data_IF_778842948439
#
_entry.id   IF_778842948439
#
_cell.length_a   1.000
_cell.length_b   1.000
_cell.length_c   1.000
_cell.angle_alpha   90.00
_cell.angle_beta   90.00
_cell.angle_gamma   90.00
#
_symmetry.space_group_name_H-M   'P 1'
#
loop_
_entity.id
_entity.type
_entity.pdbx_description
1 polymer ?
#
# COMPACT_ATOMS: atom_id res chain seq x y z
N UNK A 1 28.09 3.72 5.77
CA UNK A 1 26.76 3.07 5.10
C UNK A 1 25.38 4.10 5.15
N UNK A 2 24.48 3.78 3.66
CA UNK A 2 23.83 5.15 3.56
C UNK A 2 22.50 4.94 4.54
N UNK A 3 22.05 5.46 5.16
CA UNK A 3 20.72 5.41 5.62
C UNK A 3 19.44 4.80 5.31
N UNK A 4 19.48 4.67 4.18
CA UNK A 4 18.44 4.17 3.28
C UNK A 4 18.48 3.29 2.36
N UNK A 5 17.58 2.36 2.58
CA UNK A 5 17.61 1.24 1.59
C UNK A 5 16.09 1.62 0.49
N UNK A 6 16.28 1.89 -0.81
CA UNK A 6 14.86 1.95 -2.00
C UNK A 6 14.85 0.39 -2.43
N UNK A 7 13.53 -0.80 -2.25
CA UNK A 7 13.74 -1.70 -2.31
C UNK A 7 12.59 -1.42 -3.58
N UNK A 8 12.62 -2.25 -4.66
CA UNK A 8 11.88 -2.12 -5.79
C UNK A 8 11.77 -3.60 -5.87
N UNK A 9 10.59 -4.38 -5.11
CA UNK A 9 10.21 -5.54 -5.82
C UNK A 9 9.71 -5.75 -7.19
N UNK A 10 10.56 -7.16 -8.23
CA UNK A 10 9.94 -6.99 -9.50
C UNK A 10 9.38 -7.96 -9.46
N UNK A 11 8.60 -8.65 -10.43
CA UNK A 11 8.13 -9.75 -10.83
C UNK A 11 7.67 -9.58 -12.54
N UNK A 12 7.94 -10.19 -13.77
CA UNK A 12 7.65 -10.09 -14.90
C UNK A 12 7.69 -8.35 -15.35
N UNK A 13 8.34 -7.87 -14.80
CA UNK A 13 8.29 -6.50 -14.95
C UNK A 13 9.19 -5.90 -16.08
N UNK A 14 10.11 -6.97 -17.09
CA UNK A 14 11.28 -6.37 -17.73
C UNK A 14 10.96 -5.09 -18.14
N UNK A 15 9.83 -4.84 -19.02
CA UNK A 15 9.20 -3.45 -19.54
C UNK A 15 8.82 -2.28 -18.84
N UNK A 16 8.76 -2.41 -17.37
CA UNK A 16 8.71 -1.77 -16.03
C UNK A 16 10.13 -1.19 -15.54
N UNK A 17 10.86 -2.25 -15.93
CA UNK A 17 12.54 -2.10 -15.27
C UNK A 17 13.36 -0.85 -16.17
N UNK A 18 12.81 -0.95 -17.59
CA UNK A 18 13.30 -0.05 -18.51
C UNK A 18 12.65 1.19 -18.51
N UNK A 19 11.49 1.41 -18.42
CA UNK A 19 10.94 2.23 -18.33
C UNK A 19 11.13 3.31 -17.06
N UNK A 20 10.85 2.49 -15.94
CA UNK A 20 10.78 3.34 -14.45
C UNK A 20 12.63 3.63 -13.40
N UNK A 21 13.16 2.34 -14.16
CA UNK A 21 14.36 2.33 -13.12
C UNK A 21 15.76 3.22 -13.51
N UNK A 22 15.48 3.78 -14.56
CA UNK A 22 16.53 4.96 -14.72
C UNK A 22 16.18 6.59 -14.04
N UNK A 23 15.03 6.42 -13.98
CA UNK A 23 14.26 7.87 -13.16
C UNK A 23 14.53 7.44 -11.20
N UNK A 24 14.26 6.52 -10.93
CA UNK A 24 14.84 5.93 -9.55
C UNK A 24 15.79 6.06 -9.06
N UNK A 25 16.74 5.81 -10.40
CA UNK A 25 18.13 5.73 -9.99
C UNK A 25 19.03 7.38 -10.32
N UNK A 26 18.28 7.95 -11.33
CA UNK A 26 18.53 10.00 -11.35
C UNK A 26 17.53 10.46 -10.36
N UNK A 27 16.73 10.11 -9.80
CA UNK A 27 16.05 11.20 -9.21
C UNK A 27 16.38 10.58 -7.23
N UNK A 28 17.05 9.53 -6.79
CA UNK A 28 17.83 9.29 -5.97
C UNK A 28 19.09 9.67 -5.62
N UNK A 29 18.95 10.71 -4.25
CA UNK A 29 20.73 10.69 -4.03
C UNK A 29 21.76 9.98 -3.81
N UNK A 30 22.48 9.93 -4.64
CA UNK A 30 23.14 8.74 -4.42
C UNK A 30 24.21 8.48 -2.58
N UNK A 31 24.06 9.56 -1.90
CA UNK A 31 24.66 10.16 -0.77
C UNK A 31 24.12 9.20 0.46
N UNK A 32 22.75 9.33 0.05
CA UNK A 32 21.70 8.95 1.18
C UNK A 32 20.62 7.73 0.75
N UNK A 33 20.67 7.30 -0.35
CA UNK A 33 20.40 5.61 -0.33
C UNK A 33 20.74 4.73 -1.43
N UNK A 34 20.57 3.68 -1.35
CA UNK A 34 21.00 2.58 -2.15
C UNK A 34 19.44 1.88 -2.83
N UNK A 35 19.47 1.85 -4.20
CA UNK A 35 18.22 1.53 -5.00
C UNK A 35 18.80 -0.13 -4.82
N UNK A 36 17.69 -1.40 -4.22
CA UNK A 36 18.11 -2.21 -4.56
C UNK A 36 16.98 -3.23 -5.05
N UNK A 37 16.90 -4.20 -6.36
CA UNK A 37 15.98 -4.47 -7.52
C UNK A 37 15.88 -5.96 -6.40
N UNK A 38 14.42 -6.25 -6.10
CA UNK A 38 14.78 -7.63 -5.59
C UNK A 38 13.47 -8.40 -6.66
N UNK A 39 14.24 -9.55 -7.73
CA UNK A 39 13.92 -9.96 -8.82
C UNK A 39 12.78 -11.39 -7.82
N UNK A 40 11.28 -11.12 -7.84
CA UNK A 40 11.09 -12.25 -7.36
C UNK A 40 10.70 -13.37 -8.09
N UNK A 41 11.62 -13.76 -8.67
CA UNK A 41 11.32 -14.90 -9.51
C UNK A 41 10.71 -14.92 -10.84
N UNK A 42 10.87 -13.91 -11.57
CA UNK A 42 11.23 -13.71 -12.85
C UNK A 42 10.95 -14.82 -13.72
N UNK A 43 9.90 -14.96 -14.82
CA UNK A 43 9.93 -16.10 -15.93
C UNK A 43 10.20 -15.05 -17.33
N UNK A 44 9.87 -13.81 -17.43
CA UNK A 44 10.50 -12.81 -19.01
C UNK A 44 12.13 -12.47 -18.30
N UNK A 45 12.59 -11.79 -19.34
CA UNK A 45 13.68 -11.02 -19.98
C UNK A 45 14.25 -10.11 -18.51
N UNK A 46 13.74 -9.81 -17.36
CA UNK A 46 13.72 -8.90 -16.14
C UNK A 46 15.22 -9.55 -15.88
N UNK A 47 15.73 -10.57 -15.27
CA UNK A 47 17.01 -11.10 -15.00
C UNK A 47 17.92 -10.62 -16.06
N UNK A 48 17.90 -10.56 -17.04
CA UNK A 48 18.64 -10.10 -18.33
C UNK A 48 19.02 -8.65 -18.72
N UNK A 49 17.87 -7.73 -18.30
CA UNK A 49 17.41 -6.35 -18.00
C UNK A 49 18.33 -5.82 -16.96
N UNK A 50 18.31 -6.50 -15.76
CA UNK A 50 19.32 -6.32 -14.43
C UNK A 50 20.43 -6.71 -15.05
N UNK A 51 20.96 -7.79 -15.71
CA UNK A 51 22.59 -8.21 -15.57
C UNK A 51 23.25 -7.50 -17.00
N UNK A 52 22.41 -7.15 -17.78
CA UNK A 52 23.02 -6.55 -18.95
C UNK A 52 22.74 -4.74 -19.14
N UNK A 53 21.54 -4.37 -18.50
CA UNK A 53 21.04 -3.15 -18.68
C UNK A 53 21.46 -2.47 -17.92
N UNK A 54 21.73 -3.01 -16.37
CA UNK A 54 21.81 -2.28 -15.15
C UNK A 54 22.97 -2.93 -14.22
N UNK A 55 23.55 -2.96 -14.61
CA UNK A 55 24.30 -4.15 -14.07
C UNK A 55 25.64 -3.37 -12.99
N UNK A 56 25.16 -1.93 -12.52
CA UNK A 56 25.98 -1.62 -10.90
C UNK A 56 24.70 -1.20 -10.05
N UNK A 57 23.54 -1.69 -10.42
CA UNK A 57 22.05 -2.27 -9.51
C UNK A 57 22.65 -3.17 -8.53
N UNK A 58 22.13 -2.81 -6.99
CA UNK A 58 22.07 -4.45 -6.23
C UNK A 58 21.01 -4.90 -6.77
N UNK A 59 20.89 -6.08 -6.86
CA UNK A 59 20.54 -7.41 -7.10
C UNK A 59 19.75 -8.33 -6.56
N UNK A 60 18.74 -8.74 -5.32
CA UNK A 60 18.39 -9.98 -5.43
C UNK A 60 17.47 -11.00 -5.96
N UNK A 61 17.71 -12.20 -5.80
CA UNK A 61 17.44 -13.03 -6.84
C UNK A 61 16.58 -13.80 -6.25
N UNK A 62 15.38 -14.12 -6.28
CA UNK A 62 14.26 -15.09 -5.44
C UNK A 62 14.03 -16.32 -6.42
N UNK A 63 14.13 -17.42 -5.91
CA UNK A 63 13.83 -18.95 -6.80
C UNK A 63 12.14 -18.73 -6.94
N UNK A 64 11.70 -18.39 -6.57
CA UNK A 64 9.82 -18.26 -7.19
C UNK A 64 9.22 -16.93 -6.99
N UNK A 65 7.97 -16.83 -6.96
CA UNK A 65 7.35 -15.43 -7.01
C UNK A 65 6.60 -15.72 -5.67
N UNK A 66 7.16 -15.24 -4.55
CA UNK A 66 6.53 -14.96 -2.99
C UNK A 66 5.32 -14.17 -2.73
N UNK A 67 5.18 -13.51 -3.79
CA UNK A 67 3.65 -12.48 -3.62
C UNK A 67 4.55 -10.97 -3.34
N UNK A 68 3.64 -9.94 -2.61
CA UNK A 68 3.81 -9.05 -2.37
C UNK A 68 4.48 -8.81 -1.37
N UNK A 69 3.81 -9.56 -0.53
CA UNK A 69 4.24 -9.35 1.51
C UNK A 69 5.36 -9.79 1.52
N UNK A 70 5.68 -11.14 1.04
CA UNK A 70 6.72 -12.14 1.38
C UNK A 70 7.45 -11.95 1.14
N UNK A 71 7.82 -11.47 0.08
CA UNK A 71 8.89 -10.71 -1.21
C UNK A 71 9.02 -9.96 -0.88
N UNK A 72 8.77 -8.77 -0.58
CA UNK A 72 9.17 -7.91 0.67
C UNK A 72 9.84 -7.98 1.78
N UNK A 73 9.36 -8.81 2.77
CA UNK A 73 9.95 -9.07 4.09
C UNK A 73 11.26 -9.80 3.57
N UNK A 74 11.36 -10.96 2.90
CA UNK A 74 12.81 -11.47 2.34
C UNK A 74 13.38 -10.57 2.24
N UNK A 75 13.42 -9.64 0.98
CA UNK A 75 13.98 -8.26 0.72
C UNK A 75 14.80 -7.45 1.39
N UNK A 76 14.07 -7.32 2.49
CA UNK A 76 14.39 -6.45 3.66
C UNK A 76 15.51 -6.98 4.78
N UNK A 77 15.18 -8.68 4.32
CA UNK A 77 15.81 -9.12 5.72
C UNK A 77 17.23 -9.63 4.74
N UNK A 78 17.58 -9.35 3.71
CA UNK A 78 18.69 -9.59 2.85
C UNK A 78 19.13 -7.83 2.89
N UNK A 79 18.62 -6.74 3.12
CA UNK A 79 19.00 -5.55 2.93
C UNK A 79 18.98 -5.13 4.84
N UNK A 80 20.50 -5.86 5.03
CA UNK A 80 20.71 -5.59 6.53
C UNK A 80 21.45 -4.26 6.32
N UNK A 81 21.50 -3.67 7.78
CA UNK A 81 21.82 -2.26 7.66
C UNK A 81 21.59 -0.77 7.94
N UNK A 82 20.60 -0.79 6.69
CA UNK A 82 20.25 0.19 6.77
C UNK A 82 18.79 0.63 8.13
N UNK A 83 18.74 2.39 8.37
CA UNK A 83 18.04 3.16 9.21
C UNK A 83 16.34 3.01 9.04
N UNK A 84 15.97 3.46 7.15
CA UNK A 84 14.83 3.12 6.93
C UNK A 84 14.82 2.40 5.47
N UNK A 85 13.90 1.74 5.35
CA UNK A 85 13.30 1.02 3.56
C UNK A 85 12.24 2.14 3.85
N UNK A 86 12.60 1.66 2.40
CA UNK A 86 11.66 2.42 0.74
C UNK A 86 10.68 1.03 0.53
N UNK A 87 9.76 0.73 0.54
CA UNK A 87 9.15 0.02 -0.23
C UNK A 87 8.69 0.99 -1.60
N UNK A 88 9.23 0.34 -2.84
CA UNK A 88 8.70 1.09 -4.22
C UNK A 88 8.40 0.54 -5.18
N UNK A 89 7.20 0.74 -5.71
CA UNK A 89 6.19 -0.37 -6.79
C UNK A 89 7.48 0.07 -8.30
N UNK A 90 7.36 -1.24 -8.62
CA UNK A 90 8.45 -1.03 -9.90
C UNK A 90 7.96 -0.10 -11.15
N UNK A 91 6.52 0.48 -11.18
CA UNK A 91 5.65 0.89 -12.11
C UNK A 91 5.85 2.43 -11.33
N UNK A 92 6.50 2.99 -10.30
CA UNK A 92 6.55 4.02 -9.98
C UNK A 92 7.92 4.94 -11.24
N UNK A 93 7.71 6.60 -11.00
CA UNK A 93 8.48 7.24 -11.87
C UNK A 93 8.71 8.26 -10.59
N UNK A 94 10.26 7.97 -10.35
CA UNK A 94 10.33 9.46 -8.99
C UNK A 94 11.33 10.62 -10.07
N UNK A 95 11.00 12.01 -9.19
CA UNK A 95 11.07 13.11 -10.08
C UNK A 95 12.85 13.15 -8.50
N UNK A 96 13.74 14.22 -9.24
CA UNK A 96 14.63 14.43 -8.84
C UNK A 96 14.49 14.84 -7.02
N UNK A 97 15.13 14.52 -5.95
CA UNK A 97 14.93 15.05 -4.61
C UNK A 97 13.64 14.65 -3.74
N UNK A 98 13.32 13.41 -4.23
CA UNK A 98 11.94 12.79 -3.31
C UNK A 98 12.11 12.23 -2.63
N UNK A 99 13.48 11.85 -2.28
CA UNK A 99 13.81 11.18 -1.21
C UNK A 99 13.72 11.40 0.40
N UNK A 100 14.32 13.19 0.03
CA UNK A 100 15.35 13.61 1.32
C UNK A 100 13.92 14.21 1.66
N UNK A 101 12.87 14.92 1.28
CA UNK A 101 11.50 15.56 2.11
C UNK A 101 11.40 14.38 3.17
N UNK A 102 11.01 13.02 2.55
CA UNK A 102 10.91 12.15 3.70
C UNK A 102 11.64 11.67 4.68
N UNK A 103 12.85 11.54 4.38
CA UNK A 103 14.27 10.98 5.41
C UNK A 103 14.29 12.49 5.76
N UNK A 104 14.39 13.17 6.24
CA UNK A 104 14.52 14.45 6.83
C UNK A 104 13.53 14.70 7.75
N UNK A 105 12.31 14.35 6.91
CA UNK A 105 11.22 14.51 8.11
C UNK A 105 11.23 13.37 9.40
N UNK A 106 11.50 12.36 8.98
CA UNK A 106 11.97 11.67 9.84
C UNK A 106 12.91 11.66 10.80
N UNK A 107 13.54 11.87 10.26
CA UNK A 107 14.92 12.58 11.21
C UNK A 107 14.50 13.47 12.30
N UNK A 108 14.05 14.78 11.79
CA UNK A 108 13.35 15.48 12.67
C UNK A 108 12.14 15.23 13.79
N UNK A 109 11.54 13.80 13.33
CA UNK A 109 10.63 13.41 14.20
C UNK A 109 10.49 12.07 14.74
N UNK A 110 11.34 11.65 15.69
CA UNK A 110 10.88 10.58 16.43
C UNK A 110 9.99 9.30 16.33
N UNK A 111 8.92 10.39 17.18
CA UNK A 111 7.66 9.46 16.83
C UNK A 111 6.82 9.02 15.28
N UNK A 112 7.36 9.41 14.60
CA UNK A 112 7.42 8.97 12.84
C UNK A 112 7.65 7.76 12.45
N UNK A 113 6.99 6.65 12.42
CA UNK A 113 7.10 5.45 12.16
C UNK A 113 7.37 5.43 10.76
N UNK A 114 6.47 5.77 9.94
CA UNK A 114 6.97 5.67 8.69
C UNK A 114 6.09 6.92 7.97
N UNK A 115 6.23 7.16 6.86
CA UNK A 115 5.73 8.30 5.93
C UNK A 115 5.71 7.72 4.54
N UNK A 116 5.04 8.78 3.59
CA UNK A 116 4.54 8.74 2.64
C UNK A 116 4.79 9.51 1.61
N UNK A 117 5.11 10.00 0.37
CA UNK A 117 5.24 11.27 -0.39
C UNK A 117 3.62 11.41 -1.50
N UNK A 118 3.52 11.98 -1.91
CA UNK A 118 2.14 12.47 -2.16
C UNK A 118 1.76 11.50 -3.64
N UNK A 119 1.01 10.77 -4.27
CA UNK A 119 1.23 9.89 -5.52
C UNK A 119 0.14 10.44 -6.45
N UNK A 120 0.88 11.09 -7.48
CA UNK A 120 0.01 11.48 -8.60
C UNK A 120 0.18 10.36 -10.01
N UNK A 121 -0.87 10.00 -10.92
CA UNK A 121 -1.04 9.24 -11.77
C UNK A 121 0.36 9.70 -12.71
N UNK A 122 0.69 8.36 -12.90
CA UNK A 122 1.81 8.83 -14.52
C UNK A 122 1.22 9.00 -15.71
N UNK A 123 1.08 10.18 -16.03
CA UNK A 123 0.49 10.50 -16.99
C UNK A 123 1.36 11.50 -18.10
N UNK A 124 0.78 11.20 -19.12
CA UNK A 124 1.63 12.13 -20.47
C UNK A 124 1.36 13.07 -20.70
N UNK A 125 -0.08 14.00 -20.06
CA UNK A 125 -0.32 15.14 -19.70
C UNK A 125 0.13 15.64 -18.25
N UNK A 126 0.31 16.96 -18.36
CA UNK A 126 0.61 18.12 -17.57
C UNK A 126 0.05 17.90 -16.01
N UNK A 127 -1.51 17.42 -16.00
CA UNK A 127 -2.70 17.22 -14.78
C UNK A 127 -1.82 16.70 -13.98
N UNK A 128 -2.10 17.87 -12.77
CA UNK A 128 -1.61 16.38 -11.47
C UNK A 128 -2.89 16.30 -10.59
N UNK A 129 -2.90 14.89 -11.39
CA UNK A 129 -4.29 14.03 -10.87
C UNK A 129 -4.05 13.09 -9.52
N UNK A 130 -4.32 12.99 -8.66
CA UNK A 130 -4.15 11.65 -7.64
C UNK A 130 -4.30 10.49 -8.02
N UNK A 131 -3.30 9.61 -7.28
CA UNK A 131 -3.21 8.51 -7.75
C UNK A 131 -4.24 7.69 -6.85
N UNK A 132 -5.10 6.21 -7.68
CA UNK A 132 -5.77 5.69 -7.15
C UNK A 132 -5.23 4.92 -5.11
N UNK A 133 -3.76 4.08 -5.47
CA UNK A 133 -3.68 3.43 -4.44
C UNK A 133 -2.87 4.03 -3.30
N UNK A 134 -3.42 5.31 -3.37
CA UNK A 134 -2.74 6.14 -2.12
C UNK A 134 -2.65 7.73 -1.89
N UNK A 135 -2.92 8.37 -3.15
CA UNK A 135 -3.18 10.03 -3.21
C UNK A 135 -2.39 11.20 -2.28
N UNK A 136 -2.71 11.21 -1.49
CA UNK A 136 -1.88 12.42 -0.34
C UNK A 136 -2.74 11.50 1.37
N UNK A 137 -2.66 10.14 1.00
CA UNK A 137 -2.40 9.20 2.60
C UNK A 137 -3.67 8.82 2.81
N UNK A 138 -4.10 7.80 3.38
CA UNK A 138 -5.14 7.12 3.10
C UNK A 138 -5.65 6.72 4.47
N UNK A 139 -7.05 6.61 4.60
CA UNK A 139 -7.65 5.69 5.90
C UNK A 139 -8.09 5.00 5.61
N UNK A 140 -8.98 4.29 6.61
CA UNK A 140 -10.25 3.58 6.73
C UNK A 140 -11.49 4.05 7.31
N UNK A 141 -13.04 3.72 6.91
CA UNK A 141 -13.56 4.41 7.16
C UNK A 141 -14.61 3.13 8.17
N UNK A 142 -15.64 2.97 9.45
CA UNK A 142 -16.01 2.69 10.80
C UNK A 142 -15.93 1.51 10.39
N UNK A 143 -16.38 0.86 8.84
CA UNK A 143 -16.37 -0.42 8.07
C UNK A 143 -15.40 -0.51 7.71
N UNK A 144 -14.08 -0.37 7.89
CA UNK A 144 -12.91 -0.39 6.78
C UNK A 144 -13.07 -0.70 5.81
N UNK A 145 -13.51 0.46 5.10
CA UNK A 145 -13.46 0.51 3.66
C UNK A 145 -12.27 1.52 3.47
N UNK A 146 -10.91 1.40 2.49
CA UNK A 146 -10.11 2.15 2.41
C UNK A 146 -10.17 3.30 1.86
N UNK A 147 -10.51 4.86 1.84
CA UNK A 147 -10.40 6.03 1.08
C UNK A 147 -8.82 7.09 1.42
N UNK A 148 -8.73 8.10 0.48
CA UNK A 148 -8.10 8.71 0.54
C UNK A 148 -8.08 10.22 0.47
N UNK A 149 -7.13 11.05 1.35
CA UNK A 149 -7.06 12.40 0.35
C UNK A 149 -6.77 12.03 -0.88
N UNK A 150 -7.71 13.04 -1.87
CA UNK A 150 -7.42 12.50 -2.95
C UNK A 150 -8.07 11.87 -3.77
N UNK A 151 -8.94 10.97 -3.05
CA UNK A 151 -9.98 9.75 -3.63
C UNK A 151 -10.77 9.25 -3.07
N UNK A 152 -12.06 9.12 -3.22
CA UNK A 152 -13.12 8.25 -2.73
C UNK A 152 -13.77 7.20 -3.80
N UNK A 153 -13.53 5.79 -3.48
CA UNK A 153 -13.63 4.65 -4.51
C UNK A 153 -12.95 4.93 -6.02
N UNK A 154 -13.85 5.47 -7.19
CA UNK A 154 -13.29 5.55 -8.27
C UNK A 154 -13.41 7.45 -8.33
N UNK A 155 -13.72 8.15 -7.49
CA UNK A 155 -13.38 9.12 -8.02
C UNK A 155 -11.64 10.22 -7.09
N UNK A 156 -11.38 10.47 -8.10
CA UNK A 156 -10.01 10.75 -8.04
C UNK A 156 -9.82 12.52 -8.18
N UNK A 157 -9.45 13.39 -7.10
CA UNK A 157 -9.32 15.00 -7.31
C UNK A 157 -8.19 15.74 -8.42
N UNK A 158 -8.29 16.01 -8.42
CA UNK A 158 -7.16 17.04 -9.18
C UNK A 158 -6.12 17.60 -8.23
N UNK A 159 -4.76 16.93 -7.82
CA UNK A 159 -3.96 18.29 -6.91
C UNK A 159 -4.11 19.42 -6.89
N UNK A 160 -4.04 20.31 -6.08
CA UNK A 160 -4.47 21.68 -6.40
C UNK A 160 -3.66 22.85 -4.93
N UNK A 161 -2.77 21.84 -4.45
CA UNK A 161 -2.00 22.07 -2.88
C UNK A 161 -3.83 22.01 -1.76
N UNK A 162 -4.98 21.26 -1.93
CA UNK A 162 -5.27 21.22 -1.31
C UNK A 162 -5.28 20.41 0.28
N UNK A 163 -3.93 19.80 0.15
CA UNK A 163 -3.71 18.84 1.02
C UNK A 163 -1.61 19.36 1.38
N UNK A 164 -1.69 20.43 1.08
CA UNK A 164 0.19 20.87 1.19
C UNK A 164 0.49 21.61 2.23
N UNK A 165 -0.44 21.79 3.17
CA UNK A 165 -0.17 23.48 4.65
C UNK A 165 0.69 22.73 5.53
N UNK A 166 0.58 21.12 5.60
CA UNK A 166 1.56 20.36 6.40
C UNK A 166 2.25 18.79 5.98
N UNK A 167 2.62 18.59 7.10
CA UNK A 167 2.91 17.29 6.24
C UNK A 167 1.71 16.53 7.84
N UNK A 168 0.81 15.54 7.49
CA UNK A 168 -0.40 15.23 7.52
C UNK A 168 -0.44 13.81 8.55
N UNK A 169 -1.06 13.86 9.58
CA UNK A 169 -1.23 11.91 10.34
C UNK A 169 -1.96 11.33 9.27
N UNK A 170 -1.86 10.07 8.87
CA UNK A 170 -2.78 9.42 7.78
C UNK A 170 -2.88 7.91 9.10
N UNK A 171 -3.86 7.22 8.06
CA UNK A 171 -4.14 5.94 8.80
C UNK A 171 -3.10 4.89 8.39
N UNK A 172 -2.99 5.11 7.04
CA UNK A 172 -1.91 4.60 6.62
C UNK A 172 -1.47 4.82 4.90
N UNK A 173 0.03 4.29 4.77
CA UNK A 173 0.91 4.87 3.86
C UNK A 173 1.15 3.35 2.37
N UNK A 174 0.81 3.99 1.15
CA UNK A 174 0.67 2.91 0.34
C UNK A 174 2.21 1.99 -0.13
N UNK A 175 2.07 1.01 -0.74
CA UNK A 175 2.48 0.01 -0.86
C UNK A 175 3.54 0.58 -1.98
N UNK A 176 3.05 1.37 -2.73
CA UNK A 176 3.27 1.75 -4.14
C UNK A 176 4.46 2.42 -3.45
N UNK A 177 4.59 3.61 -2.35
CA UNK A 177 5.82 4.28 -2.28
C UNK A 177 5.77 4.37 -0.50
N UNK A 178 6.49 3.43 0.50
CA UNK A 178 6.46 3.60 1.65
C UNK A 178 7.80 3.79 2.35
N UNK A 179 7.77 4.79 3.01
CA UNK A 179 9.22 4.65 3.84
C UNK A 179 8.94 4.64 5.14
N UNK A 180 9.92 3.57 5.75
CA UNK A 180 9.33 2.94 7.34
C UNK A 180 10.73 2.78 7.90
N UNK A 181 10.60 3.32 9.15
CA UNK A 181 11.82 2.79 10.07
C UNK A 181 12.37 0.93 10.25
N UNK A 182 13.10 0.72 9.89
CA UNK A 182 13.70 -0.36 9.48
C UNK A 182 13.30 -1.63 10.84
N UNK A 183 13.90 -1.08 11.64
CA UNK A 183 13.39 -2.24 12.98
C UNK A 183 12.31 -1.85 13.93
N UNK A 184 11.04 -0.69 13.16
CA UNK A 184 10.13 -0.48 13.48
C UNK A 184 9.38 -1.84 12.56
N UNK A 185 9.42 -1.91 11.19
CA UNK A 185 9.30 -2.80 10.37
C UNK A 185 9.69 -4.32 11.09
N UNK A 186 10.36 -4.82 11.88
CA UNK A 186 10.98 -5.65 11.87
C UNK A 186 9.92 -6.18 13.32
N UNK A 187 10.10 -4.92 14.40
CA UNK A 187 9.23 -4.88 15.40
C UNK A 187 7.78 -5.50 14.71
N UNK A 188 7.16 -4.35 13.87
CA UNK A 188 5.37 -5.11 13.66
C UNK A 188 5.21 -6.54 13.31
N UNK A 189 6.91 -6.82 12.71
CA UNK A 189 6.36 -8.55 12.19
C UNK A 189 6.65 -8.54 10.40
N UNK A 190 6.59 -6.94 10.19
CA UNK A 190 7.09 -7.00 8.73
C UNK A 190 5.54 -6.83 7.77
N UNK A 191 5.28 -7.32 6.87
CA UNK A 191 4.26 -7.59 5.44
C UNK A 191 3.97 -9.10 6.14
N UNK A 192 2.15 -9.12 6.28
CA UNK A 192 1.46 -10.23 6.58
C UNK A 192 1.57 -11.33 5.26
N UNK A 193 2.44 -12.06 5.13
CA UNK A 193 2.24 -13.41 4.19
C UNK A 193 1.13 -14.06 3.51
N UNK A 194 0.59 -13.85 4.57
CA UNK A 194 -0.76 -14.51 4.04
C UNK A 194 -2.07 -13.32 3.35
N UNK A 195 -1.50 -12.56 3.35
CA UNK A 195 -2.76 -11.30 2.76
C UNK A 195 -2.04 -11.63 1.09
N UNK A 196 -0.74 -12.12 0.67
CA UNK A 196 -0.43 -12.15 -0.65
C UNK A 196 -0.02 -10.84 -0.99
N UNK A 197 -1.46 -10.10 -1.53
CA UNK A 197 -1.16 -8.64 -2.08
C UNK A 197 -2.54 -7.87 -1.67
N UNK A 198 -2.41 -6.79 -1.67
CA UNK A 198 -3.47 -6.06 -1.50
C UNK A 198 -3.97 -5.67 -0.05
N UNK A 199 -3.80 -4.77 0.77
CA UNK A 199 -4.34 -4.69 2.50
C UNK A 199 -3.33 -4.64 3.56
N UNK A 200 -2.01 -5.50 2.50
CA UNK A 200 -0.63 -5.65 3.82
C UNK A 200 0.14 -4.90 4.25
N UNK A 201 -0.15 -3.66 3.34
CA UNK A 201 0.36 -2.18 3.81
C UNK A 201 -0.31 -1.37 4.71
N UNK A 202 -2.01 -1.90 4.65
CA UNK A 202 -2.83 -1.22 5.36
C UNK A 202 -2.93 -2.04 6.81
N UNK A 203 -2.01 -2.94 7.01
CA UNK A 203 -2.21 -3.77 7.88
C UNK A 203 -0.90 -3.68 8.51
N UNK A 204 0.43 -3.83 7.92
CA UNK A 204 1.50 -3.13 8.51
C UNK A 204 1.19 -1.64 9.19
N UNK A 205 0.84 -0.40 8.38
CA UNK A 205 0.14 0.35 9.03
C UNK A 205 -0.92 0.82 10.19
N UNK A 206 -1.55 -0.33 10.11
CA UNK A 206 -2.44 -0.43 11.20
C UNK A 206 -1.51 -0.82 12.96
N UNK A 207 -0.86 -2.25 12.84
CA UNK A 207 0.39 -2.61 13.63
C UNK A 207 0.94 -1.40 13.97
N UNK A 208 1.84 -0.52 12.91
CA UNK A 208 2.54 0.59 13.73
C UNK A 208 1.74 1.19 14.65
N UNK A 209 0.59 1.67 14.49
CA UNK A 209 -0.04 2.64 15.00
C UNK A 209 -0.36 2.52 16.02
N UNK A 210 -0.50 1.26 16.23
CA UNK A 210 -0.77 0.48 17.85
C UNK A 210 0.54 0.42 18.67
N UNK A 211 1.48 0.43 18.26
CA UNK A 211 2.54 0.59 18.81
C UNK A 211 2.74 2.34 19.77
N UNK A 212 1.62 3.45 19.39
CA UNK A 212 2.03 4.65 19.33
C UNK A 212 2.56 5.42 18.64
N UNK A 213 3.30 5.09 17.68
CA UNK A 213 3.99 5.60 16.37
C UNK A 213 2.96 6.47 15.62
N UNK A 214 3.18 7.40 14.91
CA UNK A 214 2.60 8.31 13.90
C UNK A 214 2.79 7.47 12.46
N UNK A 215 1.94 7.87 11.77
CA UNK A 215 2.53 7.94 9.92
C UNK A 215 1.85 8.90 9.26
N UNK A 216 2.54 9.30 9.01
CA UNK A 216 2.12 10.40 8.06
C UNK A 216 2.48 10.96 6.64
N UNK A 217 1.79 11.58 5.78
CA UNK A 217 2.07 11.87 4.07
C UNK A 217 2.94 13.28 4.37
N UNK A 218 4.17 12.97 3.72
CA UNK A 218 5.00 14.56 3.75
C UNK A 218 4.70 15.25 2.07
N UNK A 219 4.19 16.53 2.01
CA UNK A 219 3.62 16.75 0.53
C UNK A 219 4.71 17.27 -0.30
N UNK A 220 5.98 17.71 0.64
CA UNK A 220 6.86 18.38 -0.09
C UNK A 220 7.50 17.58 -1.08
N UNK A 221 6.99 16.17 -0.80
CA UNK A 221 7.54 14.88 -1.49
C UNK A 221 6.55 14.50 -2.49
N UNK A 222 6.77 13.79 -3.55
CA UNK A 222 5.92 13.40 -4.65
C UNK A 222 6.52 12.41 -5.68
N UNK A 223 6.01 11.69 -6.14
CA UNK A 223 5.87 10.45 -7.26
C UNK A 223 4.94 10.04 -8.30
N UNK A 224 5.24 9.49 -9.37
CA UNK A 224 4.13 9.57 -10.08
C UNK A 224 3.88 7.67 -10.25
N UNK A 225 2.97 7.08 -10.11
CA UNK A 225 2.75 5.71 -10.22
C UNK A 225 1.72 5.69 -11.17
N UNK A 226 2.25 4.86 -12.08
CA UNK A 226 1.18 4.04 -13.59
C UNK A 226 -0.08 3.10 -13.14
N UNK A 227 0.16 3.04 -11.84
CA UNK A 227 -0.97 1.76 -11.44
C UNK A 227 -1.80 0.79 -12.32
N UNK A 228 -1.72 -0.48 -11.56
CA UNK A 228 -2.47 -1.44 -12.20
C UNK A 228 -1.95 -2.50 -12.73
N UNK A 229 -0.41 -2.18 -12.92
CA UNK A 229 0.67 -3.02 -13.83
C UNK A 229 0.65 -4.19 -13.48
N UNK A 230 0.63 -4.71 -12.32
CA UNK A 230 0.13 -6.26 -12.13
C UNK A 230 -1.02 -6.88 -11.74
N UNK A 231 -2.14 -6.41 -11.42
CA UNK A 231 -3.42 -6.60 -11.76
C UNK A 231 -4.08 -5.80 -12.04
N UNK A 232 -4.55 -5.47 -13.44
CA UNK A 232 -5.60 -4.70 -14.03
C UNK A 232 -7.32 -4.59 -13.24
N UNK A 233 -7.80 -2.72 -12.70
CA UNK A 233 -9.12 -2.93 -12.68
C UNK A 233 -9.98 -4.18 -13.59
N UNK A 234 -10.98 -4.79 -12.36
CA UNK A 234 -12.32 -5.86 -13.11
C UNK A 234 -11.43 -6.89 -13.11
N UNK A 235 -10.39 -7.29 -12.71
CA UNK A 235 -9.80 -8.82 -12.41
C UNK A 235 -10.06 -8.99 -11.20
N UNK A 236 -11.36 -10.62 -11.56
CA UNK A 236 -11.46 -11.61 -10.33
C UNK A 236 -10.85 -11.48 -9.36
N UNK A 237 -9.39 -11.93 -9.43
CA UNK A 237 -8.43 -12.37 -8.42
C UNK A 237 -8.60 -10.70 -7.49
N UNK A 238 -8.39 -9.43 -8.25
CA UNK A 238 -8.18 -8.75 -7.35
C UNK A 238 -9.44 -8.31 -6.42
N UNK A 239 -10.43 -8.73 -6.89
CA UNK A 239 -11.53 -8.65 -6.17
C UNK A 239 -12.18 -9.56 -5.07
N UNK A 240 -11.31 -10.93 -5.16
CA UNK A 240 -11.29 -11.52 -4.29
C UNK A 240 -10.18 -11.47 -3.01
N UNK A 241 -8.60 -11.21 -3.48
CA UNK A 241 -7.81 -10.20 -2.33
C UNK A 241 -8.20 -9.79 -2.05
N UNK A 242 -9.15 -8.14 -2.50
CA UNK A 242 -9.42 -7.22 -1.44
C UNK A 242 -10.54 -8.05 -0.65
N UNK A 243 -11.69 -8.48 -1.01
CA UNK A 243 -12.89 -8.71 -0.03
C UNK A 243 -12.00 -9.49 1.22
N UNK A 244 -11.44 -10.75 0.88
CA UNK A 244 -10.80 -11.45 2.05
C UNK A 244 -9.74 -10.81 3.08
N UNK A 245 -9.06 -9.85 1.79
CA UNK A 245 -7.89 -9.18 2.92
C UNK A 245 -8.47 -8.44 4.14
N UNK A 246 -9.47 -7.72 3.16
CA UNK A 246 -10.35 -6.59 4.00
C UNK A 246 -10.76 -7.48 5.39
N UNK A 247 -11.81 -8.64 5.38
CA UNK A 247 -11.95 -9.06 6.11
C UNK A 247 -11.12 -9.99 7.27
N UNK A 248 -9.57 -10.22 6.73
CA UNK A 248 -8.83 -10.54 7.84
C UNK A 248 -8.11 -9.39 8.45
N UNK A 249 -8.29 -8.39 7.83
CA UNK A 249 -7.41 -6.74 8.13
C UNK A 249 -8.28 -6.71 9.44
N UNK A 250 -9.84 -6.58 9.73
CA UNK A 250 -10.81 -6.13 10.48
C UNK A 250 -10.54 -7.31 11.69
N UNK A 251 -10.28 -8.32 11.72
CA UNK A 251 -10.59 -9.94 12.62
C UNK A 251 -8.90 -9.67 12.80
N UNK A 252 -8.17 -9.61 12.44
CA UNK A 252 -6.91 -9.43 13.32
C UNK A 252 -6.63 -8.21 14.10
N UNK A 253 -6.52 -7.25 13.55
CA UNK A 253 -6.52 -5.41 14.23
C UNK A 253 -7.51 -4.97 15.30
N UNK A 254 -8.51 -5.55 15.28
CA UNK A 254 -9.98 -5.00 15.92
C UNK A 254 -10.20 -5.54 16.96
N UNK A 255 -10.69 -5.63 18.20
CA UNK A 255 -10.80 -5.58 19.71
C UNK A 255 -11.66 -6.95 19.39
N UNK A 256 -11.66 -7.98 19.99
CA UNK A 256 -12.39 -9.25 19.63
C UNK A 256 -13.89 -8.97 19.10
N UNK A 257 -14.75 -8.51 20.28
CA UNK A 257 -16.22 -8.50 20.40
C UNK A 257 -16.65 -7.17 19.06
N UNK A 258 -15.71 -6.36 19.19
CA UNK A 258 -16.02 -5.45 18.11
C UNK A 258 -15.71 -5.62 16.69
N UNK A 259 -14.49 -6.30 16.30
CA UNK A 259 -13.98 -7.21 15.39
C UNK A 259 -15.72 -8.00 14.76
N UNK A 260 -15.98 -8.97 15.70
CA UNK A 260 -16.82 -9.74 15.70
C UNK A 260 -18.05 -9.17 15.20
N UNK A 261 -18.76 -7.76 15.53
CA UNK A 261 -19.40 -7.14 15.36
C UNK A 261 -19.48 -6.72 14.16
N UNK A 262 -19.09 -6.18 13.66
CA UNK A 262 -18.19 -5.37 12.37
C UNK A 262 -18.34 -6.21 11.35
N UNK A 263 -17.77 -7.73 11.87
CA UNK A 263 -17.82 -8.94 10.36
C UNK A 263 -19.07 -9.17 10.24
N UNK A 264 -20.00 -8.87 11.24
CA UNK A 264 -21.64 -9.11 10.87
C UNK A 264 -22.09 -8.22 9.58
N UNK A 265 -21.66 -6.60 10.13
CA UNK A 265 -22.05 -5.77 9.32
C UNK A 265 -21.46 -5.61 7.93
N UNK A 266 -20.34 -5.89 8.05
CA UNK A 266 -19.39 -5.86 6.44
C UNK A 266 -19.73 -7.19 5.76
N UNK A 267 -20.41 -8.20 6.28
CA UNK A 267 -21.21 -9.72 5.08
C UNK A 267 -22.50 -8.45 4.65
N UNK A 268 -23.13 -7.82 5.41
CA UNK A 268 -24.43 -7.19 5.01
C UNK A 268 -24.02 -6.59 3.55
N UNK A 269 -23.29 -5.52 3.94
CA UNK A 269 -22.83 -5.04 2.36
C UNK A 269 -21.97 -5.25 1.39
N UNK A 270 -21.22 -6.63 1.74
CA UNK A 270 -20.88 -7.36 0.99
C UNK A 270 -21.76 -8.44 0.20
N UNK A 271 -22.77 -8.65 0.85
CA UNK A 271 -24.25 -9.75 0.25
C UNK A 271 -24.49 -8.67 -0.71
N UNK A 272 -24.68 -7.16 -0.60
CA UNK A 272 -25.42 -6.12 -1.20
C UNK A 272 -24.36 -5.64 -2.65
N UNK A 273 -22.65 -6.12 -2.32
CA UNK A 273 -22.00 -6.07 -3.93
C UNK A 273 -22.11 -7.50 -4.40
N UNK A 274 -22.49 -8.31 -3.96
CA UNK A 274 -22.23 -9.44 -4.78
C UNK A 274 -23.65 -9.78 -5.17
N UNK A 275 -24.84 -8.84 -5.07
CA UNK A 275 -25.97 -8.89 -5.87
C UNK A 275 -26.04 -7.73 -7.04
N UNK A 276 -25.06 -6.91 -6.78
CA UNK A 276 -24.53 -6.13 -7.56
C UNK A 276 -23.89 -6.34 -8.38
N UNK A 277 -22.80 -7.03 -8.28
CA UNK A 277 -22.19 -8.14 -9.14
C UNK A 277 -22.78 -8.67 -10.56
N UNK A 278 -23.90 -9.37 -9.75
CA UNK A 278 -24.58 -10.30 -10.26
C UNK A 278 -25.58 -9.53 -11.53
N UNK A 279 -26.15 -8.36 -10.99
CA UNK A 279 -27.04 -7.55 -11.62
C UNK A 279 -26.41 -6.90 -12.91
N UNK A 280 -24.78 -6.36 -12.89
CA UNK A 280 -23.99 -6.52 -13.86
C UNK A 280 -23.75 -7.11 -14.82
N UNK A 281 -24.13 -8.56 -14.21
CA UNK A 281 -23.06 -9.54 -15.26
C UNK A 281 -21.71 -9.66 -14.94
N UNK A 282 -21.23 -9.12 -14.07
CA UNK A 282 -19.80 -9.23 -13.33
C UNK A 282 -19.66 -11.20 -12.41
N UNK A 283 -20.38 -12.01 -13.18
CA UNK A 283 -20.10 -12.77 -12.57
C UNK A 283 -18.88 -13.51 -11.93
N UNK A 284 -17.83 -13.29 -12.55
CA UNK A 284 -16.59 -13.46 -11.61
C UNK A 284 -16.36 -12.82 -10.82
N UNK A 285 -16.83 -11.45 -10.89
CA UNK A 285 -16.29 -11.06 -9.03
C UNK A 285 -17.36 -11.47 -8.19
N UNK A 286 -18.75 -12.11 -8.62
CA UNK A 286 -19.47 -12.30 -7.55
C UNK A 286 -19.11 -13.79 -7.17
N UNK A 287 -18.34 -14.83 -7.97
CA UNK A 287 -18.01 -16.08 -7.41
C UNK A 287 -16.89 -15.28 -6.66
N UNK A 288 -16.19 -14.43 -6.93
CA UNK A 288 -14.43 -13.85 -5.99
C UNK A 288 -15.09 -13.49 -4.69
N UNK A 289 -16.33 -12.71 -4.59
CA UNK A 289 -16.58 -12.25 -3.38
C UNK A 289 -16.93 -13.64 -2.45
N UNK A 290 -17.73 -14.75 -3.10
CA UNK A 290 -18.09 -15.71 -2.50
C UNK A 290 -16.58 -16.46 -1.43
N UNK A 291 -15.75 -16.85 -2.59
CA UNK A 291 -14.53 -17.62 -2.43
C UNK A 291 -13.79 -16.64 -1.31
N UNK A 292 -13.57 -15.47 -0.96
CA UNK A 292 -13.20 -14.82 -0.07
C UNK A 292 -13.61 -14.87 1.44
N UNK A 293 -15.16 -15.08 1.21
CA UNK A 293 -15.94 -15.06 2.66
C UNK A 293 -15.35 -16.69 2.91
N UNK A 294 -15.79 -17.36 2.13
CA UNK A 294 -15.46 -19.24 2.08
C UNK A 294 -13.59 -18.78 2.99
N UNK A 295 -12.25 -18.39 2.26
CA UNK A 295 -11.30 -18.67 2.37
C UNK A 295 -10.81 -17.81 3.43
N UNK A 296 -11.54 -16.85 4.02
CA UNK A 296 -11.48 -15.96 4.77
C UNK A 296 -12.20 -16.79 6.46
N UNK A 297 -13.02 -17.39 6.27
CA UNK A 297 -13.25 -18.53 7.40
C UNK A 297 -12.31 -19.64 7.63
N UNK A 298 -11.58 -20.16 6.84
CA UNK A 298 -10.53 -20.89 6.90
C UNK A 298 -9.22 -20.41 7.53
N UNK A 299 -9.20 -19.53 7.39
CA UNK A 299 -7.71 -18.31 7.92
C UNK A 299 -8.09 -17.52 9.03
N UNK A 300 -8.94 -17.27 8.79
CA UNK A 300 -9.52 -16.05 10.50
C UNK A 300 -8.55 -17.15 11.98
N UNK A 301 -8.49 -18.35 11.71
CA UNK A 301 -7.72 -19.15 12.80
C UNK A 301 -6.55 -19.27 12.88
N UNK A 302 -5.69 -18.52 11.97
CA UNK A 302 -4.51 -18.00 12.38
C UNK A 302 -4.20 -16.72 13.30
N UNK A 303 -5.28 -16.44 13.13
CA UNK A 303 -5.52 -14.49 13.97
C UNK A 303 -6.08 -15.05 15.49
N UNK A 304 -5.73 -15.48 16.82
CA UNK A 304 -5.78 -15.29 17.52
C UNK A 304 -5.33 -14.37 19.09
N UNK A 305 -4.49 -13.44 18.73
CA UNK A 305 -4.24 -12.37 19.43
C UNK A 305 -5.22 -10.86 18.38
N UNK A 306 -5.52 -10.26 19.67
CA UNK A 306 -6.73 -9.14 19.15
C UNK A 306 -5.84 -7.93 19.92
N UNK A 307 -6.12 -6.26 19.30
CA UNK A 307 -5.47 -5.83 20.21
C UNK A 307 -6.58 -5.42 21.02
N UNK A 308 -6.30 -4.22 22.07
CA UNK A 308 -7.09 -4.12 22.99
C UNK A 308 -7.93 -2.24 22.86
N UNK A 309 -7.24 -2.08 22.03
CA UNK A 309 -7.58 -0.54 21.25
C UNK A 309 -8.17 -0.96 20.04
N UNK A 310 -8.92 0.21 19.70
CA UNK A 310 -10.30 0.08 18.47
C UNK A 310 -9.44 1.63 17.56
N UNK A 311 -8.84 1.70 16.65
CA UNK A 311 -8.04 2.87 16.01
C UNK A 311 -9.68 3.38 15.17
N UNK A 312 -10.19 2.85 14.44
CA UNK A 312 -11.26 2.91 13.83
C UNK A 312 -12.59 3.65 13.87
N UNK A 313 -12.28 4.11 16.12
CA UNK A 313 -13.09 4.66 16.73
C UNK A 313 -12.29 6.03 17.43
N UNK A 314 -10.76 5.64 17.61
CA UNK A 314 -9.99 6.23 18.40
C UNK A 314 -9.28 7.88 17.21
N UNK A 315 -9.51 7.27 16.28
CA UNK A 315 -8.80 8.27 14.93
C UNK A 315 -10.11 9.34 14.06
N UNK A 316 -9.93 10.40 14.33
CA UNK A 316 -11.74 10.55 13.55
C UNK A 316 -12.26 10.60 11.88
N UNK A 317 -11.29 10.82 11.24
CA UNK A 317 -11.35 10.42 10.17
C UNK A 317 -12.16 9.36 9.79
N UNK A 318 -11.58 8.20 10.52
CA UNK A 318 -12.10 6.68 10.46
C UNK A 318 -13.55 6.71 10.52
N UNK A 319 -14.13 8.04 11.94
CA UNK A 319 -15.84 7.66 11.93
C UNK A 319 -16.46 8.14 11.10
N UNK A 320 -16.15 8.39 9.46
CA UNK A 320 -16.76 8.25 8.10
C UNK A 320 -17.48 7.02 7.92
N UNK A 321 -18.99 7.35 7.07
CA UNK A 321 -19.21 5.98 6.37
C UNK A 321 -19.26 6.98 5.11
N UNK A 322 -18.67 6.12 4.33
CA UNK A 322 -17.72 6.85 2.84
C UNK A 322 -19.04 6.19 1.85
N UNK A 323 -19.15 5.03 2.37
CA UNK A 323 -20.50 4.23 1.27
C UNK A 323 -21.69 5.62 1.38
N UNK A 324 -22.22 5.53 2.66
CA UNK A 324 -23.19 6.36 2.69
C UNK A 324 -22.77 7.40 2.63
N UNK A 325 -21.68 8.49 2.30
CA UNK A 325 -21.57 9.64 2.29
C UNK A 325 -21.20 9.89 0.21
N UNK A 326 -20.60 8.74 -0.37
CA UNK A 326 -20.95 8.44 -1.73
C UNK A 326 -21.80 8.41 -2.29
N UNK A 327 -22.45 7.36 -2.19
CA UNK A 327 -23.73 6.54 -2.76
C UNK A 327 -24.95 7.24 -2.46
N UNK A 328 -25.14 7.56 -1.31
CA UNK A 328 -25.86 8.52 -0.89
C UNK A 328 -26.30 10.11 -1.07
N UNK A 329 -24.90 10.41 -0.10
CA UNK A 329 -25.11 12.02 0.05
C UNK A 329 -24.24 12.80 -1.05
N UNK A 330 -23.60 12.04 -2.09
CA UNK A 330 -23.46 12.37 -3.41
C UNK A 330 -21.53 12.98 -2.60
N UNK A 331 -21.61 12.85 -1.75
CA UNK A 331 -20.10 13.55 -1.05
C UNK A 331 -18.77 12.65 -1.75
N UNK A 332 -18.13 13.12 -3.17
CA UNK A 332 -17.00 12.42 -3.65
C UNK A 332 -15.73 13.00 -3.50
N UNK A 333 -15.41 13.41 -2.82
CA UNK A 333 -14.33 14.37 -1.89
C UNK A 333 -14.25 14.11 -0.89
N UNK A 334 -12.66 14.18 -0.26
CA UNK A 334 -12.63 14.05 1.09
C UNK A 334 -13.18 15.09 2.11
#
# INVERSE_FOLDING_TARGET
MKPVAVIILNWNGANLLRRYLPTVLAGTSADLADVIVADNGSTDDSRQVLEHEFPTVKTLYFDQNYGFAEGYNRAIAQAEGYRYTVLLNSDVRTPAGWIEPLYHYCEAHPEVGAVMPKLWQDRDDDRQVFEYAGAAGGFLDKHGYPYCRGRIFDTLEDDRGQYDAEPADIFWATGACLMVRTALYVQAGGLDKDFFAHMEEIDLCWRILLTGSKIRVVPESHVYHLGGGSLPQGNPRKTYLNFRNSLLLLHKNLPQREGKWLLIVRRLYDTLAFFMALAKLHGGDAKAILRAHRDFRKMRGNYTSHPSQNLLKAIPECRRNIVVDYYLRRRRTF
#
